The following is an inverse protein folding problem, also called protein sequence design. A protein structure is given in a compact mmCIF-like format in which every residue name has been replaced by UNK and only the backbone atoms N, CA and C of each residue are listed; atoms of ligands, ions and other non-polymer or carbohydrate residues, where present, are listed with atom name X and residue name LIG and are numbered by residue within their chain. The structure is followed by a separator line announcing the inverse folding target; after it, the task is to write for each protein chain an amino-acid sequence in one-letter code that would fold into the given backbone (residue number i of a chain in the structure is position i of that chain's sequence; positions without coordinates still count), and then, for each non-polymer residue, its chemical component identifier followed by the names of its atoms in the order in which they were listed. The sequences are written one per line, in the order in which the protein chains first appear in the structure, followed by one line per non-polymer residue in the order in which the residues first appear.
data_IF_566254307386
#
_entry.id   IF_566254307386
#
_cell.length_a   1.000
_cell.length_b   1.000
_cell.length_c   1.000
_cell.angle_alpha   90.00
_cell.angle_beta   90.00
_cell.angle_gamma   90.00
#
_symmetry.space_group_name_H-M   'P 1'
#
loop_
_entity.id
_entity.type
_entity.pdbx_description
1 polymer ?
#
# COMPACT_ATOMS: atom_id res chain seq x y z
N UNK A 1 13.69 -27.51 9.35
CA UNK A 1 12.65 -28.60 9.32
C UNK A 1 12.30 -28.70 7.83
N UNK A 2 12.28 -29.82 7.20
CA UNK A 2 11.94 -30.24 5.78
C UNK A 2 10.56 -30.16 5.58
N UNK A 3 10.00 -29.32 4.28
CA UNK A 3 8.52 -29.10 4.22
C UNK A 3 7.70 -27.86 5.26
N UNK A 4 6.23 -27.84 5.37
CA UNK A 4 5.77 -27.51 5.40
C UNK A 4 5.81 -27.23 7.03
N UNK A 5 5.56 -26.15 7.74
CA UNK A 5 4.94 -25.98 9.49
C UNK A 5 3.78 -25.93 9.71
N UNK A 6 2.86 -26.65 10.09
CA UNK A 6 1.51 -25.65 10.48
C UNK A 6 1.54 -26.08 11.90
N UNK A 7 0.70 -24.82 12.76
CA UNK A 7 0.84 -24.66 13.70
C UNK A 7 -0.28 -23.55 13.96
N UNK A 8 -1.82 -23.58 13.15
CA UNK A 8 -2.75 -22.88 13.26
C UNK A 8 -3.77 -23.22 14.29
N UNK A 9 -4.02 -22.23 14.95
CA UNK A 9 -5.73 -23.20 15.78
C UNK A 9 -5.12 -23.64 16.75
N UNK A 10 -3.94 -23.53 17.38
CA UNK A 10 -3.46 -23.90 18.36
C UNK A 10 -3.49 -23.28 19.74
N UNK A 11 -4.10 -22.26 20.04
CA UNK A 11 -3.84 -21.28 21.15
C UNK A 11 -2.85 -20.89 21.61
N UNK A 12 -1.40 -20.93 20.61
CA UNK A 12 -0.02 -20.47 21.00
C UNK A 12 -0.09 -18.95 21.38
N UNK A 13 0.65 -18.92 22.26
CA UNK A 13 0.98 -17.01 22.81
C UNK A 13 2.25 -16.91 22.36
N UNK A 14 3.53 -17.70 21.97
CA UNK A 14 4.56 -17.50 21.81
C UNK A 14 5.46 -19.05 21.51
N UNK A 15 6.32 -18.94 20.44
CA UNK A 15 7.54 -19.60 19.89
C UNK A 15 8.43 -20.17 21.34
N UNK A 16 8.04 -19.89 22.99
CA UNK A 16 9.43 -19.92 23.71
C UNK A 16 9.99 -21.62 24.21
N UNK A 17 10.88 -21.42 23.82
CA UNK A 17 11.75 -23.29 23.80
C UNK A 17 11.46 -23.97 22.90
N UNK A 18 10.90 -23.14 21.36
CA UNK A 18 10.88 -23.98 20.07
C UNK A 18 12.57 -23.07 19.24
N UNK A 19 12.63 -23.88 18.41
CA UNK A 19 14.00 -23.72 17.52
C UNK A 19 14.13 -23.87 16.29
N UNK A 20 13.26 -23.52 15.50
CA UNK A 20 12.86 -23.44 14.09
C UNK A 20 13.78 -23.59 13.22
N UNK A 21 15.27 -22.90 12.78
CA UNK A 21 15.87 -22.43 12.01
C UNK A 21 15.47 -22.09 10.89
N UNK A 22 15.42 -23.21 10.03
CA UNK A 22 14.60 -22.83 8.23
C UNK A 22 13.64 -24.14 8.33
N UNK A 23 12.98 -23.39 7.60
CA UNK A 23 11.60 -23.92 7.36
C UNK A 23 11.75 -23.74 5.47
N UNK A 24 11.39 -24.78 4.96
CA UNK A 24 11.91 -24.94 3.47
C UNK A 24 10.76 -24.52 2.60
N UNK A 25 9.65 -24.63 2.74
CA UNK A 25 8.36 -24.46 2.54
C UNK A 25 7.68 -22.98 3.18
N UNK A 26 6.21 -23.42 3.76
CA UNK A 26 5.55 -22.63 4.10
C UNK A 26 5.59 -22.83 5.82
N UNK A 27 5.52 -21.70 6.49
CA UNK A 27 5.04 -21.48 7.70
C UNK A 27 3.81 -21.02 7.73
N UNK A 28 2.99 -21.78 9.12
CA UNK A 28 1.54 -21.36 9.01
C UNK A 28 1.29 -21.34 10.45
N UNK A 29 1.07 -19.80 11.11
CA UNK A 29 0.79 -19.81 12.58
C UNK A 29 -0.33 -19.00 12.75
N UNK A 30 -1.21 -18.95 12.04
CA UNK A 30 -2.65 -17.95 11.69
C UNK A 30 -3.35 -18.50 12.92
N UNK A 31 -4.51 -17.90 13.22
CA UNK A 31 -5.44 -18.25 14.25
C UNK A 31 -4.67 -18.65 15.88
N UNK A 32 -4.18 -17.55 16.26
CA UNK A 32 -3.69 -17.90 17.49
C UNK A 32 -3.68 -16.57 18.42
N UNK A 33 -2.63 -16.69 19.58
CA UNK A 33 -2.90 -15.55 20.50
C UNK A 33 -1.28 -15.21 21.02
N UNK A 34 -0.67 -15.23 19.26
CA UNK A 34 0.78 -14.70 19.58
C UNK A 34 0.99 -13.05 19.70
N UNK A 35 1.79 -12.92 20.37
CA UNK A 35 1.89 -11.43 20.97
C UNK A 35 2.99 -10.67 20.07
N UNK A 36 3.72 -11.63 19.63
CA UNK A 36 5.04 -11.16 18.63
C UNK A 36 5.66 -13.06 17.84
N UNK A 37 6.71 -12.39 16.94
CA UNK A 37 6.94 -13.42 15.94
C UNK A 37 8.45 -13.95 16.95
N UNK A 38 8.81 -13.61 17.76
CA UNK A 38 10.28 -14.37 18.27
C UNK A 38 10.04 -15.49 18.68
N UNK A 39 11.31 -16.40 18.26
CA UNK A 39 11.71 -17.62 17.96
C UNK A 39 10.87 -18.48 17.17
N UNK A 40 10.28 -17.19 15.65
CA UNK A 40 9.66 -17.66 14.53
C UNK A 40 11.11 -18.72 13.56
N UNK A 41 10.82 -19.44 12.73
CA UNK A 41 12.29 -19.56 11.70
C UNK A 41 12.50 -18.43 11.59
N UNK A 42 14.02 -18.07 11.29
CA UNK A 42 14.80 -17.06 10.55
C UNK A 42 14.65 -17.23 8.68
N UNK A 43 14.30 -18.28 8.45
CA UNK A 43 14.02 -18.17 6.87
C UNK A 43 13.22 -18.96 6.75
N UNK A 44 11.70 -18.58 5.52
CA UNK A 44 10.74 -19.58 5.29
C UNK A 44 11.17 -19.60 3.62
N UNK A 45 11.02 -20.45 3.09
CA UNK A 45 11.29 -21.19 1.32
C UNK A 45 9.90 -20.95 1.09
N UNK A 46 8.79 -20.38 1.35
CA UNK A 46 7.37 -20.17 0.54
C UNK A 46 6.87 -19.49 1.86
N UNK A 47 5.63 -19.38 1.73
CA UNK A 47 4.82 -18.24 2.43
C UNK A 47 4.77 -18.37 4.03
N UNK A 48 4.41 -17.19 4.32
CA UNK A 48 4.77 -16.94 6.05
C UNK A 48 3.38 -16.38 6.57
N UNK A 49 2.28 -17.26 6.92
CA UNK A 49 0.93 -16.91 7.64
C UNK A 49 0.60 -16.48 8.83
N UNK A 50 0.80 -14.98 9.11
CA UNK A 50 0.76 -14.98 10.50
C UNK A 50 -0.65 -13.96 10.84
N UNK A 51 -2.05 -14.49 10.32
CA UNK A 51 -2.83 -13.77 9.95
C UNK A 51 -3.75 -13.97 11.58
N UNK A 52 -4.51 -13.15 11.86
CA UNK A 52 -5.49 -13.66 12.91
C UNK A 52 -4.87 -14.61 14.02
N UNK A 53 -3.59 -12.90 14.80
CA UNK A 53 -3.10 -13.20 16.25
C UNK A 53 -3.45 -11.84 16.63
N UNK A 54 -2.71 -11.44 17.49
CA UNK A 54 -2.18 -10.45 18.73
C UNK A 54 -1.02 -9.76 18.10
N UNK A 55 -0.42 -10.02 17.35
CA UNK A 55 0.84 -9.15 17.56
C UNK A 55 0.77 -7.79 16.82
N UNK A 56 1.42 -7.21 18.07
CA UNK A 56 2.04 -5.29 18.55
C UNK A 56 3.03 -4.94 17.57
N UNK A 57 3.58 -6.25 16.93
CA UNK A 57 5.30 -6.59 16.67
C UNK A 57 5.52 -7.13 15.44
N UNK A 58 6.29 -7.01 14.65
CA UNK A 58 7.19 -7.95 13.60
C UNK A 58 8.12 -8.05 14.38
N UNK A 59 8.71 -7.73 15.58
CA UNK A 59 10.14 -8.40 15.97
C UNK A 59 10.32 -9.73 16.10
N UNK A 60 10.85 -10.66 15.69
CA UNK A 60 11.82 -11.96 15.51
C UNK A 60 11.06 -12.43 14.06
N UNK A 61 9.94 -11.53 13.40
CA UNK A 61 9.77 -12.73 11.77
C UNK A 61 11.05 -12.68 10.98
N UNK A 62 11.16 -13.41 10.22
CA UNK A 62 12.44 -13.41 9.43
C UNK A 62 12.57 -12.91 8.42
N UNK A 63 13.91 -12.37 8.09
CA UNK A 63 14.20 -11.31 6.99
C UNK A 63 14.12 -11.92 5.81
N UNK A 64 13.68 -12.89 5.01
CA UNK A 64 13.37 -13.39 4.50
C UNK A 64 12.00 -13.96 4.22
N UNK A 65 11.62 -14.19 3.16
CA UNK A 65 10.27 -15.23 2.79
C UNK A 65 10.29 -15.40 1.30
N UNK A 66 10.24 -16.45 0.57
CA UNK A 66 9.96 -16.78 -0.84
C UNK A 66 8.57 -16.75 -1.36
N UNK A 67 7.86 -16.61 -0.39
CA UNK A 67 6.66 -16.23 -1.35
C UNK A 67 5.56 -15.46 -0.38
N UNK A 68 4.41 -15.62 -0.09
CA UNK A 68 3.87 -14.38 0.25
C UNK A 68 3.95 -14.21 1.78
N UNK A 69 3.54 -12.90 2.16
CA UNK A 69 3.76 -12.36 4.02
C UNK A 69 2.73 -11.86 4.36
N UNK A 70 2.09 -12.64 4.86
CA UNK A 70 0.77 -12.25 5.55
C UNK A 70 0.60 -12.02 6.76
N UNK A 71 0.37 -10.72 7.76
CA UNK A 71 0.50 -10.34 9.08
C UNK A 71 -1.40 -10.07 9.16
N UNK A 72 -2.09 -9.82 8.37
CA UNK A 72 -3.20 -9.26 8.64
C UNK A 72 -4.21 -9.75 9.72
N UNK A 73 -5.24 -8.52 9.72
CA UNK A 73 -5.87 -8.97 11.07
C UNK A 73 -5.51 -9.45 12.49
N UNK A 74 -3.84 -8.00 12.77
CA UNK A 74 -3.24 -8.01 14.38
C UNK A 74 -3.73 -6.96 14.93
N UNK A 75 -2.93 -6.38 15.38
CA UNK A 75 -2.83 -4.93 16.70
C UNK A 75 -1.44 -4.54 16.33
N UNK A 76 -0.75 -4.61 14.90
CA UNK A 76 -0.05 -3.85 14.18
C UNK A 76 0.18 -2.49 14.11
N UNK A 77 1.22 -1.17 14.46
CA UNK A 77 1.17 0.20 14.92
C UNK A 77 2.25 0.55 13.65
N UNK A 78 3.29 -0.16 13.44
CA UNK A 78 4.12 0.05 12.25
C UNK A 78 4.50 -1.50 11.82
N UNK A 79 5.15 -1.04 10.88
CA UNK A 79 5.87 -2.59 9.99
C UNK A 79 7.31 -2.95 10.55
N UNK A 80 7.99 -2.37 11.28
CA UNK A 80 9.49 -2.31 12.17
C UNK A 80 9.47 -3.74 12.66
N UNK A 81 10.40 -4.68 11.68
CA UNK A 81 10.81 -5.88 12.25
C UNK A 81 10.01 -6.96 11.16
N UNK A 82 9.32 -5.79 9.85
CA UNK A 82 8.93 -7.23 8.97
C UNK A 82 10.53 -7.51 8.04
N UNK A 83 9.66 -8.76 7.40
CA UNK A 83 10.92 -9.11 6.02
C UNK A 83 11.06 -7.97 4.72
N UNK A 84 12.56 -7.47 5.02
CA UNK A 84 12.77 -7.00 3.87
C UNK A 84 12.92 -7.42 2.81
N UNK A 85 12.97 -8.52 2.00
CA UNK A 85 12.67 -9.33 0.91
C UNK A 85 11.61 -10.58 0.96
N UNK A 86 10.74 -10.39 0.38
CA UNK A 86 9.45 -10.81 0.30
C UNK A 86 8.88 -10.66 -1.45
N UNK A 87 9.16 -11.99 -1.62
CA UNK A 87 9.23 -12.49 -3.02
C UNK A 87 7.75 -12.53 -4.11
N UNK A 88 6.59 -12.56 -3.77
CA UNK A 88 5.09 -12.60 -3.56
C UNK A 88 4.38 -11.39 -2.94
N UNK A 89 3.63 -11.90 -1.99
CA UNK A 89 2.66 -10.78 -1.64
C UNK A 89 2.79 -10.52 0.00
N UNK A 90 2.72 -8.84 0.39
CA UNK A 90 2.57 -8.54 1.47
C UNK A 90 1.12 -7.76 1.83
N UNK A 91 0.78 -8.48 2.35
CA UNK A 91 -0.72 -8.89 3.23
C UNK A 91 -0.53 -8.09 5.09
N UNK A 92 -0.58 -6.71 5.22
CA UNK A 92 -0.79 -6.03 6.48
C UNK A 92 -2.27 -5.43 6.49
N UNK A 93 -3.28 -6.15 6.11
CA UNK A 93 -4.51 -5.06 5.90
C UNK A 93 -5.44 -5.48 7.88
N UNK A 94 -6.57 -4.83 7.79
CA UNK A 94 -6.94 -4.95 9.48
C UNK A 94 -6.15 -4.72 10.10
N UNK A 95 -5.10 -3.63 10.58
CA UNK A 95 -4.55 -3.93 11.64
C UNK A 95 -4.67 -1.50 12.00
N UNK A 96 -3.61 -1.47 13.19
CA UNK A 96 -3.52 -0.42 13.45
C UNK A 96 -2.48 0.37 13.19
N UNK A 97 -2.32 0.30 11.77
CA UNK A 97 -0.97 0.76 11.35
C UNK A 97 -0.96 2.62 11.09
N UNK A 98 -0.44 3.19 11.87
CA UNK A 98 0.01 4.80 11.50
C UNK A 98 0.64 4.97 10.61
N UNK A 99 1.71 4.15 10.17
CA UNK A 99 3.05 4.60 9.45
C UNK A 99 3.53 3.41 8.58
N UNK A 100 3.85 2.74 7.44
CA UNK A 100 4.07 1.81 6.88
C UNK A 100 6.02 1.63 7.01
N UNK A 101 6.54 2.30 7.85
CA UNK A 101 7.88 2.04 8.33
C UNK A 101 8.42 0.99 8.36
N UNK A 102 9.26 0.48 7.69
CA UNK A 102 9.61 -0.84 8.17
C UNK A 102 9.04 -2.23 7.20
N UNK A 103 8.25 -1.25 5.92
CA UNK A 103 7.92 -2.58 5.40
C UNK A 103 9.04 -2.59 4.27
N UNK A 104 9.01 -3.85 3.14
CA UNK A 104 10.12 -4.12 1.96
C UNK A 104 10.02 -2.90 1.42
N UNK A 105 11.46 -2.46 0.55
CA UNK A 105 11.32 -1.66 -0.68
C UNK A 105 11.21 -2.31 -1.87
N UNK A 106 10.34 -3.35 -2.49
CA UNK A 106 10.52 -3.85 -3.24
C UNK A 106 9.27 -5.19 -2.91
N UNK A 107 8.52 -5.32 -3.79
CA UNK A 107 7.53 -6.42 -3.30
C UNK A 107 6.96 -6.84 -4.97
N UNK A 108 7.63 -8.55 -5.02
CA UNK A 108 6.92 -8.58 -6.67
C UNK A 108 5.73 -9.02 -7.00
N UNK A 109 4.99 -9.35 -5.66
CA UNK A 109 3.00 -9.28 -5.83
C UNK A 109 2.71 -8.02 -5.43
N UNK A 110 1.27 -8.48 -4.74
CA UNK A 110 0.75 -6.80 -4.28
C UNK A 110 0.99 -6.75 -3.15
N UNK A 111 0.99 -5.63 -2.35
CA UNK A 111 1.29 -5.14 -1.25
C UNK A 111 -0.42 -4.42 -1.14
N UNK A 112 -1.26 -5.03 -0.13
CA UNK A 112 -2.33 -4.64 0.99
C UNK A 112 -2.50 -4.12 2.60
N UNK A 113 -2.88 -2.83 2.33
CA UNK A 113 -2.93 -2.08 3.64
C UNK A 113 -3.82 -1.61 4.56
N UNK A 114 -4.96 -2.28 3.27
CA UNK A 114 -6.39 -2.32 3.70
C UNK A 114 -6.98 -1.61 5.16
N UNK A 115 -7.64 -1.00 5.56
CA UNK A 115 -8.33 -0.96 6.87
C UNK A 115 -7.42 -0.69 8.06
N UNK A 116 -6.74 0.63 8.12
CA UNK A 116 -5.78 0.89 8.75
C UNK A 116 -6.03 2.18 9.24
N UNK A 117 -4.92 2.88 9.72
CA UNK A 117 -5.27 4.64 10.23
C UNK A 117 -3.74 5.14 9.62
N UNK A 118 -3.23 4.82 8.16
CA UNK A 118 -2.42 5.80 7.85
C UNK A 118 -2.86 7.15 7.43
N UNK A 119 -2.11 8.16 7.75
CA UNK A 119 -2.38 9.19 7.49
C UNK A 119 -1.40 10.09 5.94
N UNK A 120 -0.40 9.05 5.68
CA UNK A 120 0.94 9.41 4.83
C UNK A 120 0.88 7.66 4.18
N UNK A 121 1.39 7.75 2.94
CA UNK A 121 2.24 6.47 2.67
C UNK A 121 3.73 6.40 2.74
N UNK A 122 3.98 7.14 3.37
CA UNK A 122 5.68 7.60 3.95
C UNK A 122 6.01 6.23 4.25
N UNK A 123 6.87 5.20 3.75
CA UNK A 123 7.72 3.81 3.84
C UNK A 123 6.91 2.61 2.83
N UNK A 124 5.87 3.12 2.45
CA UNK A 124 5.46 2.44 1.50
C UNK A 124 6.64 1.27 0.55
N UNK A 125 6.35 0.49 0.00
CA UNK A 125 7.44 -0.28 -1.45
C UNK A 125 7.96 0.94 -2.39
N UNK A 126 8.76 0.81 -2.59
CA UNK A 126 9.13 2.20 -4.16
C UNK A 126 8.40 1.67 -5.09
N UNK A 127 8.17 -0.51 -5.45
CA UNK A 127 7.81 -0.26 -6.90
C UNK A 127 7.21 -1.67 -6.26
N UNK A 128 5.75 -2.12 -6.74
CA UNK A 128 5.05 -3.26 -6.54
C UNK A 128 4.64 -4.08 -7.73
N UNK A 129 4.84 -5.05 -7.74
CA UNK A 129 4.56 -6.16 -9.31
C UNK A 129 3.39 -6.74 -9.45
N UNK A 130 2.08 -6.32 -8.52
CA UNK A 130 0.98 -6.42 -8.78
C UNK A 130 0.00 -5.34 -7.43
N UNK A 131 -1.07 -5.48 -7.11
CA UNK A 131 -1.77 -4.55 -7.01
C UNK A 131 -1.05 -3.74 -5.45
N UNK A 132 -1.24 -2.39 -5.34
CA UNK A 132 -1.33 -1.78 -4.09
C UNK A 132 -2.36 -1.40 -3.83
N UNK A 133 -2.86 -1.53 -2.18
CA UNK A 133 -4.19 -1.42 -1.70
C UNK A 133 -3.85 -0.70 -0.67
N UNK A 134 -4.75 0.68 -0.70
CA UNK A 134 -4.63 1.62 0.44
C UNK A 134 -5.88 2.10 0.79
N UNK A 135 -6.75 1.05 0.77
CA UNK A 135 -8.46 1.05 0.68
C UNK A 135 -9.06 1.11 2.37
N UNK A 136 -9.65 2.39 2.54
CA UNK A 136 -10.10 2.60 4.11
C UNK A 136 -9.06 2.67 5.16
N UNK A 137 -8.26 4.01 4.78
CA UNK A 137 -7.53 4.47 5.63
C UNK A 137 -7.71 6.62 5.70
N UNK A 138 -6.99 6.92 6.73
CA UNK A 138 -7.20 8.29 6.84
C UNK A 138 -5.63 9.36 5.96
N UNK A 139 -5.63 9.09 4.58
CA UNK A 139 -5.12 9.73 3.91
C UNK A 139 -5.38 10.68 3.12
N UNK A 140 -4.54 12.17 3.70
CA UNK A 140 -5.40 13.29 2.73
C UNK A 140 -4.41 14.05 1.39
N UNK A 141 -3.45 13.23 1.20
CA UNK A 141 -2.72 13.00 -0.21
C UNK A 141 -1.87 11.68 -0.46
N UNK A 142 -0.90 11.21 -1.32
CA UNK A 142 -0.95 10.09 -2.04
C UNK A 142 0.84 10.67 -1.79
N UNK A 143 1.16 11.16 -1.09
CA UNK A 143 2.69 11.14 -0.99
C UNK A 143 2.90 10.32 -0.02
N UNK A 144 4.29 9.77 -0.82
CA UNK A 144 5.20 8.52 -0.25
C UNK A 144 4.69 7.27 -0.91
N UNK A 145 3.61 6.87 -1.79
CA UNK A 145 2.74 6.70 -2.45
C UNK A 145 4.33 5.36 -3.87
N UNK A 146 3.94 3.85 -3.88
CA UNK A 146 5.16 3.64 -4.75
C UNK A 146 5.55 4.55 -6.25
N UNK A 147 6.51 4.21 -6.58
CA UNK A 147 6.38 4.97 -7.98
C UNK A 147 6.05 4.15 -9.40
N UNK A 148 5.93 2.80 -8.79
CA UNK A 148 5.41 1.83 -9.73
C UNK A 148 4.45 0.95 -9.38
N UNK A 149 3.54 0.59 -9.81
CA UNK A 149 2.92 -0.65 -9.37
C UNK A 149 1.88 -0.73 -10.69
N UNK A 150 2.08 -2.26 -10.95
CA UNK A 150 1.98 -2.87 -12.67
C UNK A 150 0.62 -3.31 -12.58
N UNK A 151 0.09 -3.25 -11.47
CA UNK A 151 -1.52 -3.85 -11.96
C UNK A 151 -2.54 -2.60 -11.50
N UNK A 152 -3.00 -3.18 -10.54
CA UNK A 152 -4.46 -1.68 -9.87
C UNK A 152 -3.58 -1.07 -8.62
N UNK A 153 -3.87 0.55 -8.57
CA UNK A 153 -3.84 1.32 -7.48
C UNK A 153 -5.07 1.49 -7.08
N UNK A 154 -5.58 1.41 -5.61
CA UNK A 154 -6.78 1.95 -5.06
C UNK A 154 -6.20 2.24 -3.62
N UNK A 155 -6.94 3.41 -4.07
CA UNK A 155 -6.75 4.40 -2.59
C UNK A 155 -8.28 4.92 -1.78
N UNK A 156 -9.29 3.99 -2.19
CA UNK A 156 -10.80 4.71 -2.32
C UNK A 156 -10.62 4.72 -0.82
N UNK A 157 -11.65 5.36 -0.39
CA UNK A 157 -12.50 5.59 1.13
C UNK A 157 -11.46 6.08 1.91
N UNK A 158 -10.41 7.10 1.62
CA UNK A 158 -9.52 7.65 2.66
C UNK A 158 -10.35 9.65 2.48
N UNK A 159 -9.51 10.19 2.86
CA UNK A 159 -9.69 11.52 2.80
C UNK A 159 -8.86 12.75 1.51
N UNK A 160 -8.90 11.73 0.76
CA UNK A 160 -7.68 12.51 -0.26
C UNK A 160 -8.41 14.26 -0.85
N UNK A 161 -7.50 14.90 -0.71
CA UNK A 161 -8.08 16.32 -1.00
C UNK A 161 -7.35 16.68 -1.94
N UNK A 162 -5.89 16.02 -2.37
CA UNK A 162 -4.78 16.00 -3.60
C UNK A 162 -4.76 14.53 -4.03
N UNK A 163 -4.19 14.54 -4.84
CA UNK A 163 -3.39 13.53 -5.80
C UNK A 163 -2.16 13.65 -5.94
N UNK A 164 -1.87 14.49 -5.09
CA UNK A 164 -0.38 14.55 -4.92
C UNK A 164 0.65 13.68 -3.98
N UNK A 165 1.47 12.94 -5.01
CA UNK A 165 2.64 11.72 -4.77
C UNK A 165 1.83 10.62 -5.18
N UNK A 166 1.01 10.44 -6.25
CA UNK A 166 0.30 9.45 -7.03
C UNK A 166 1.69 9.07 -7.69
N UNK A 167 1.50 7.36 -7.62
CA UNK A 167 1.97 6.88 -8.96
C UNK A 167 2.47 7.48 -10.22
N UNK A 168 3.76 7.59 -10.76
CA UNK A 168 4.59 7.68 -11.91
C UNK A 168 3.88 6.89 -13.05
N UNK A 169 3.47 5.19 -12.75
CA UNK A 169 3.06 4.44 -13.39
C UNK A 169 1.89 3.70 -12.79
N UNK A 170 0.72 3.56 -13.20
CA UNK A 170 -0.31 2.28 -13.26
C UNK A 170 -0.15 1.42 -14.65
N UNK A 171 -0.11 0.07 -14.24
CA UNK A 171 -0.56 -0.63 -15.06
C UNK A 171 -1.77 -1.06 -15.89
N UNK A 172 -2.84 -1.18 -14.69
CA UNK A 172 -4.09 -1.38 -14.75
C UNK A 172 -4.82 0.28 -14.55
N UNK A 173 -5.51 -0.18 -13.59
CA UNK A 173 -6.60 0.78 -12.82
C UNK A 173 -6.17 1.63 -11.96
N UNK A 174 -6.42 2.81 -11.63
CA UNK A 174 -6.56 4.01 -10.87
C UNK A 174 -7.78 3.69 -9.90
N UNK A 175 -8.10 3.08 -8.91
CA UNK A 175 -9.29 3.59 -7.93
C UNK A 175 -9.43 4.53 -6.64
N UNK A 176 -10.06 5.56 -6.60
CA UNK A 176 -10.08 6.81 -5.16
C UNK A 176 -11.34 6.88 -4.77
N UNK A 177 -12.41 6.43 -5.22
CA UNK A 177 -13.66 6.25 -5.21
C UNK A 177 -14.05 6.46 -3.05
N UNK A 178 -15.01 7.44 -3.49
CA UNK A 178 -15.32 7.48 -1.59
C UNK A 178 -14.07 8.56 -0.84
N UNK A 179 -13.23 9.78 -1.87
CA UNK A 179 -12.45 10.60 -1.70
C UNK A 179 -13.00 11.95 -1.38
N UNK A 180 -13.16 12.72 -1.04
CA UNK A 180 -13.20 14.43 -1.62
C UNK A 180 -12.75 14.76 -2.64
N UNK A 181 -11.85 13.91 -3.64
CA UNK A 181 -11.32 14.41 -4.77
C UNK A 181 -12.75 14.10 -5.91
N UNK A 182 -12.69 15.13 -6.80
CA UNK A 182 -14.14 14.28 -7.71
C UNK A 182 -13.63 13.47 -8.42
N UNK A 183 -14.86 12.27 -8.42
CA UNK A 183 -14.55 11.09 -9.42
C UNK A 183 -14.57 11.74 -10.68
N UNK A 184 -15.42 12.16 -10.88
CA UNK A 184 -15.89 12.68 -12.83
C UNK A 184 -14.73 12.49 -13.39
N UNK A 185 -13.79 14.08 -12.88
CA UNK A 185 -12.48 13.72 -13.21
C UNK A 185 -11.53 12.99 -13.59
N UNK A 186 -11.86 12.20 -12.91
CA UNK A 186 -10.93 11.27 -13.00
C UNK A 186 -11.18 9.88 -13.86
N UNK A 187 -12.95 9.83 -14.15
CA UNK A 187 -13.36 8.81 -14.94
C UNK A 187 -12.73 8.66 -16.37
N UNK A 188 -12.69 9.47 -17.05
CA UNK A 188 -11.88 9.54 -18.56
C UNK A 188 -10.69 8.97 -18.50
N UNK A 189 -10.24 9.59 -17.39
CA UNK A 189 -8.45 9.50 -17.16
C UNK A 189 -7.54 7.99 -16.69
N UNK A 190 -8.79 7.37 -16.40
CA UNK A 190 -9.07 6.06 -16.21
C UNK A 190 -8.96 4.71 -17.38
N UNK A 191 -9.77 5.19 -18.25
CA UNK A 191 -9.77 4.42 -19.60
C UNK A 191 -8.68 4.83 -20.44
N UNK A 192 -7.86 5.98 -20.31
CA UNK A 192 -6.93 5.84 -21.06
C UNK A 192 -5.75 4.87 -20.79
N UNK A 193 -5.45 5.24 -18.95
CA UNK A 193 -4.55 4.59 -18.56
C UNK A 193 -4.63 3.05 -18.76
N UNK A 194 -5.62 2.68 -18.79
CA UNK A 194 -5.60 1.49 -19.45
C UNK A 194 -5.64 1.16 -20.73
N UNK A 195 -5.24 2.15 -21.81
CA UNK A 195 -4.74 1.63 -22.96
C UNK A 195 -3.01 1.09 -22.59
N UNK A 196 -2.43 1.36 -21.64
CA UNK A 196 -0.60 1.35 -21.03
C UNK A 196 -0.16 2.59 -21.10
N UNK A 197 -0.77 4.05 -20.99
CA UNK A 197 0.04 5.51 -20.83
C UNK A 197 -0.34 5.56 -19.55
N UNK A 198 1.13 6.17 -19.35
CA UNK A 198 1.24 6.62 -17.90
C UNK A 198 -0.01 7.85 -17.60
N UNK A 199 0.32 7.96 -16.28
CA UNK A 199 -1.03 8.87 -14.94
C UNK A 199 -0.57 10.25 -15.72
N UNK A 200 0.52 10.89 -15.71
CA UNK A 200 0.75 12.09 -16.71
C UNK A 200 0.53 11.96 -17.74
N UNK A 201 0.71 11.41 -18.57
CA UNK A 201 0.36 11.22 -20.38
C UNK A 201 -1.43 11.36 -20.01
N UNK A 202 -1.79 10.56 -19.28
CA UNK A 202 -3.45 10.58 -19.36
C UNK A 202 -4.14 11.72 -19.34
N UNK A 203 -3.69 12.44 -17.99
CA UNK A 203 -3.84 13.57 -17.67
C UNK A 203 -3.91 14.47 -18.45
N UNK A 204 -2.69 14.74 -19.18
CA UNK A 204 -2.51 15.49 -20.48
C UNK A 204 -3.31 15.45 -21.50
N UNK A 205 -3.79 13.94 -22.02
CA UNK A 205 -4.73 14.11 -23.21
C UNK A 205 -6.36 14.27 -22.81
N UNK A 206 -6.68 13.98 -21.63
CA UNK A 206 -8.50 14.53 -20.97
C UNK A 206 -8.25 15.92 -20.54
N UNK A 207 -7.16 16.78 -21.04
CA UNK A 207 -7.05 17.88 -20.04
C UNK A 207 -7.91 19.20 -20.30
N UNK A 208 -8.49 18.98 -21.65
CA UNK A 208 -9.44 19.86 -22.49
C UNK A 208 -11.08 19.26 -22.09
N UNK A 209 -11.37 18.37 -21.84
CA UNK A 209 -12.70 17.40 -21.70
C UNK A 209 -13.22 17.74 -19.95
N UNK A 210 -11.95 18.08 -19.02
CA UNK A 210 -12.29 17.98 -17.78
C UNK A 210 -12.84 19.61 -17.72
N UNK A 211 -14.42 19.71 -17.11
CA UNK A 211 -14.74 20.61 -17.30
C UNK A 211 -14.75 21.58 -15.91
N UNK A 212 -14.84 20.90 -14.84
CA UNK A 212 -14.46 22.11 -13.83
C UNK A 212 -13.01 22.64 -13.52
N UNK A 213 -13.15 23.54 -13.50
CA UNK A 213 -11.75 24.32 -12.73
C UNK A 213 -10.76 24.04 -11.37
N UNK A 214 -11.83 23.31 -10.32
CA UNK A 214 -11.43 22.49 -9.20
C UNK A 214 -10.50 21.25 -9.53
N UNK A 215 -11.21 20.56 -10.31
CA UNK A 215 -10.64 19.09 -10.62
C UNK A 215 -9.58 19.55 -11.68
N UNK A 216 -9.67 20.55 -12.59
CA UNK A 216 -8.46 20.81 -12.98
C UNK A 216 -7.44 21.41 -12.38
N UNK A 217 -7.49 21.89 -11.30
CA UNK A 217 -6.59 22.79 -10.27
C UNK A 217 -6.30 21.64 -9.64
N UNK A 218 -6.72 20.04 -9.24
CA UNK A 218 -6.28 19.17 -8.47
C UNK A 218 -5.16 18.26 -9.43
N UNK A 219 -5.66 18.21 -11.02
CA UNK A 219 -4.92 17.78 -11.88
C UNK A 219 -3.83 18.56 -12.31
N UNK A 220 -3.75 19.56 -12.21
CA UNK A 220 -2.61 20.45 -13.16
C UNK A 220 -1.36 20.18 -12.63
N UNK A 221 -0.82 19.91 -11.90
CA UNK A 221 0.71 19.38 -11.15
C UNK A 221 1.49 18.01 -12.04
N UNK A 222 0.11 16.60 -12.31
CA UNK A 222 0.36 15.83 -13.32
C UNK A 222 0.42 16.06 -15.09
N UNK A 223 -0.49 17.22 -15.24
CA UNK A 223 -0.27 17.97 -16.98
C UNK A 223 0.75 18.52 -17.35
N UNK A 224 1.70 17.60 -18.03
CA UNK A 224 3.43 18.02 -17.83
C UNK A 224 2.94 18.51 -19.68
N UNK A 225 2.18 19.18 -20.24
CA UNK A 225 1.72 19.94 -21.38
C UNK A 225 1.40 21.69 -20.71
N UNK A 226 1.08 21.75 -19.68
CA UNK A 226 0.49 23.05 -19.22
C UNK A 226 1.74 23.87 -18.87
N UNK A 227 1.81 24.94 -19.30
CA UNK A 227 2.61 26.38 -19.78
C UNK A 227 2.71 26.75 -18.23
N UNK A 228 4.26 26.94 -17.56
CA UNK A 228 4.67 27.55 -16.25
C UNK A 228 3.47 28.31 -15.60
N UNK A 229 2.97 28.90 -16.26
CA UNK A 229 1.71 30.41 -15.75
C UNK A 229 0.54 29.75 -15.65
N UNK A 230 -0.24 28.66 -16.20
CA UNK A 230 -1.18 28.33 -16.27
C UNK A 230 -0.97 27.25 -14.95
N UNK A 231 -0.16 26.59 -14.69
CA UNK A 231 -0.06 25.64 -13.75
C UNK A 231 0.40 26.37 -12.54
N UNK A 232 0.68 27.39 -12.31
CA UNK A 232 1.16 28.31 -10.88
C UNK A 232 -0.63 29.26 -10.99
N UNK A 233 -1.15 29.06 -11.64
CA UNK A 233 -2.90 29.21 -11.33
C UNK A 233 -3.46 28.84 -10.79
N UNK A 234 -3.64 27.23 -11.31
CA UNK A 234 -4.47 26.44 -10.67
C UNK A 234 -3.79 25.72 -9.64
N UNK A 235 -2.58 26.05 -8.81
CA UNK A 235 -1.88 25.71 -7.59
C UNK A 235 -2.34 26.86 -6.77
N UNK A 236 -2.72 28.48 -7.51
CA UNK A 236 -3.17 29.18 -6.72
C UNK A 236 -4.53 29.10 -6.21
N UNK A 237 -5.46 28.22 -6.78
CA UNK A 237 -7.10 27.98 -6.24
C UNK A 237 -6.71 27.07 -5.29
N UNK A 238 -5.95 26.20 -5.66
CA UNK A 238 -5.68 25.30 -3.97
C UNK A 238 -5.35 25.72 -3.09
N UNK A 239 -4.72 26.37 -2.91
CA UNK A 239 -3.90 27.33 -1.78
C UNK A 239 -4.95 28.50 -1.80
N UNK A 240 -5.92 28.79 -2.26
CA UNK A 240 -7.16 29.23 -2.14
C UNK A 240 -8.14 28.84 -0.80
N UNK A 241 -8.60 27.58 -1.61
CA UNK A 241 -9.76 26.58 -0.83
C UNK A 241 -9.06 26.49 0.43
N UNK A 242 -7.61 26.02 0.80
CA UNK A 242 -7.21 25.75 1.77
C UNK A 242 -7.18 26.71 3.04
N UNK A 243 -7.60 27.95 2.28
CA UNK A 243 -7.75 29.00 3.66
C UNK A 243 -9.16 29.59 4.23
N UNK A 244 -10.36 28.80 3.08
CA UNK A 244 -11.43 29.02 3.55
C UNK A 244 -12.25 27.88 3.90
N UNK A 245 -11.69 26.74 4.72
CA UNK A 245 -12.07 25.78 4.93
C UNK A 245 -11.15 25.59 6.31
#
# INVERSE_FOLDING_TARGET
VDGGFYCSDQRLTDFKGVRFGVVTEYFHCSFNRLTSLEGAPQKVGGSLYCYENQLTSLEGAPQQVEGDFDCSNNRLTSLEGAPQQVKESFYCLNNQLTSLKGAPQQVEGSFDCTNNQLTSLEGAPQSVGGNFYCINNQLTSLKGAPQQVEDNFDCSKNQLTSLEGAPSWIGECFYCSDNPVSEEALGDIHDIMRSGMSWPDAVAEEWDSIESDEDKALLAPYNRTLPPDDLKSYQALVRLRKRVL
#
